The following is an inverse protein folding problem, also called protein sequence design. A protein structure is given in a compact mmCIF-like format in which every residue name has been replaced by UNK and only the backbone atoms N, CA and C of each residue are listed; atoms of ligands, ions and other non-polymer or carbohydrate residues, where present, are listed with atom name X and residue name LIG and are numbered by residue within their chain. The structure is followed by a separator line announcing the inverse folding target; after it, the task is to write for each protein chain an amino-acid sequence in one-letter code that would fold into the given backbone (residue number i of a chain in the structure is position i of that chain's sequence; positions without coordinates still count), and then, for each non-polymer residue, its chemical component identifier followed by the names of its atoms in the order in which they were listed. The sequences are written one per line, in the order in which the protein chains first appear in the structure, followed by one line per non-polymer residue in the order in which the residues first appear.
data_IF_872019216442
#
_entry.id   IF_872019216442
#
_cell.length_a   1.000
_cell.length_b   1.000
_cell.length_c   1.000
_cell.angle_alpha   90.00
_cell.angle_beta   90.00
_cell.angle_gamma   90.00
#
_symmetry.space_group_name_H-M   'P 1'
#
loop_
_entity.id
_entity.type
_entity.pdbx_description
1 polymer ?
#
# COMPACT_ATOMS: atom_id res chain seq x y z
N UNK A 1 23.31 32.70 -1.78
CA UNK A 1 23.35 31.30 -1.46
C UNK A 1 22.21 30.86 -0.59
N UNK A 2 21.52 31.86 0.06
CA UNK A 2 20.97 30.84 0.95
C UNK A 2 19.22 31.21 0.82
N UNK A 3 18.75 31.74 0.15
CA UNK A 3 17.62 31.49 -0.80
C UNK A 3 16.93 29.99 -1.25
N UNK A 4 18.10 29.68 -2.00
CA UNK A 4 17.82 28.25 -3.46
C UNK A 4 17.77 27.07 -2.14
N UNK A 5 18.50 27.18 -0.71
CA UNK A 5 18.24 25.75 0.29
C UNK A 5 17.08 25.53 0.27
N UNK A 6 16.16 26.63 1.24
CA UNK A 6 14.65 27.08 1.26
C UNK A 6 13.97 26.99 0.77
N UNK A 7 14.38 27.14 -0.40
CA UNK A 7 13.22 27.03 -1.30
C UNK A 7 13.06 25.27 -1.75
N UNK A 8 14.32 24.67 -2.26
CA UNK A 8 14.41 22.98 -1.74
C UNK A 8 13.78 22.34 -1.00
N UNK A 9 14.09 22.35 0.23
CA UNK A 9 14.03 22.34 1.53
C UNK A 9 11.94 22.25 1.31
N UNK A 10 11.05 23.59 0.93
CA UNK A 10 10.06 23.56 1.35
C UNK A 10 9.29 22.63 0.06
N UNK A 11 9.78 22.72 -1.19
CA UNK A 11 9.32 21.88 -2.45
C UNK A 11 9.78 20.42 -1.75
N UNK A 12 10.59 19.95 -1.37
CA UNK A 12 10.90 18.48 -0.84
C UNK A 12 9.34 18.42 0.62
N UNK A 13 9.64 19.04 1.56
CA UNK A 13 8.57 19.12 2.45
C UNK A 13 6.93 18.78 1.91
N UNK A 14 6.52 20.08 1.15
CA UNK A 14 5.39 20.24 -0.07
C UNK A 14 5.17 18.66 -0.67
N UNK A 15 6.48 18.23 -0.98
CA UNK A 15 6.47 16.91 -1.86
C UNK A 15 5.94 15.99 -0.56
N UNK A 16 6.58 15.93 0.10
CA UNK A 16 6.76 14.69 1.23
C UNK A 16 5.17 14.62 1.78
N UNK A 17 4.90 16.09 1.90
CA UNK A 17 3.17 16.09 2.49
C UNK A 17 2.17 15.75 1.93
N UNK A 18 1.99 15.77 0.76
CA UNK A 18 1.52 15.04 -1.04
C UNK A 18 1.60 13.59 -0.41
N UNK A 19 2.33 13.20 -0.50
CA UNK A 19 2.38 11.56 -0.91
C UNK A 19 2.31 11.06 0.26
N UNK A 20 2.34 11.49 1.41
CA UNK A 20 1.83 11.41 2.40
C UNK A 20 0.39 11.15 2.55
N UNK A 21 -0.38 12.10 1.96
CA UNK A 21 -1.86 11.87 1.79
C UNK A 21 -2.31 11.39 0.69
N UNK A 22 -1.42 10.74 0.14
CA UNK A 22 -2.10 9.77 -0.91
C UNK A 22 -1.84 8.63 -0.60
N UNK A 23 -1.20 8.15 0.53
CA UNK A 23 -0.93 6.96 0.87
C UNK A 23 -2.58 6.69 1.84
N UNK A 24 -3.17 7.62 2.32
CA UNK A 24 -4.17 7.13 3.03
C UNK A 24 -5.36 6.85 1.97
N UNK A 25 -5.46 7.11 0.58
CA UNK A 25 -6.37 6.82 -0.24
C UNK A 25 -6.66 5.58 -0.44
N UNK A 26 -7.69 4.79 -0.38
CA UNK A 26 -8.01 3.84 -0.63
C UNK A 26 -9.30 3.58 -1.21
N UNK A 27 -9.90 2.19 -1.95
CA UNK A 27 -10.98 1.78 -2.83
C UNK A 27 -11.93 1.44 -1.44
N UNK A 28 -13.11 1.54 -1.91
CA UNK A 28 -14.30 1.32 -0.56
C UNK A 28 -14.18 -0.44 -0.11
N UNK A 29 -13.91 -0.80 -1.39
CA UNK A 29 -13.58 -2.55 -1.57
C UNK A 29 -12.38 -2.56 -1.02
N UNK A 30 -10.84 -2.04 -0.77
CA UNK A 30 -9.69 -2.42 -0.02
C UNK A 30 -10.70 -1.90 1.60
N UNK A 31 -11.34 -0.73 1.65
CA UNK A 31 -11.52 -0.84 3.14
C UNK A 31 -12.71 -1.85 3.37
N UNK A 32 -12.85 -2.17 3.16
CA UNK A 32 -14.25 -3.37 3.48
C UNK A 32 -13.31 -4.36 3.52
N UNK A 33 -12.50 -5.50 2.90
CA UNK A 33 -11.20 -6.26 2.78
C UNK A 33 -10.52 -5.63 4.34
N UNK A 34 -9.84 -4.72 4.39
CA UNK A 34 -9.12 -4.03 5.85
C UNK A 34 -9.86 -4.84 6.87
N UNK A 35 -11.59 -4.05 7.26
CA UNK A 35 -12.38 -4.05 8.35
C UNK A 35 -12.84 -5.82 8.42
N UNK A 36 -12.69 -6.21 7.69
CA UNK A 36 -12.93 -8.14 7.61
C UNK A 36 -11.76 -8.38 8.11
N UNK A 37 -10.45 -8.21 7.87
CA UNK A 37 -9.13 -8.67 8.11
C UNK A 37 -9.23 -8.48 9.80
N UNK A 38 -9.57 -7.25 10.27
CA UNK A 38 -9.14 -7.08 11.50
C UNK A 38 -10.25 -7.81 12.53
N UNK A 39 -11.68 -8.00 11.95
CA UNK A 39 -12.65 -8.37 12.79
C UNK A 39 -11.97 -10.20 12.85
N UNK A 40 -11.70 -10.73 11.61
CA UNK A 40 -11.17 -12.62 11.86
C UNK A 40 -10.08 -12.11 12.71
N UNK A 41 -8.86 -11.52 12.44
CA UNK A 41 -7.57 -11.23 13.75
C UNK A 41 -8.48 -11.03 15.42
N UNK A 42 -9.53 -10.48 14.70
CA UNK A 42 -10.19 -10.17 16.61
C UNK A 42 -10.69 -10.91 17.06
N UNK A 43 -11.57 -11.58 15.97
CA UNK A 43 -12.53 -12.91 16.49
C UNK A 43 -12.51 -14.49 16.39
N UNK A 44 -11.56 -14.46 15.74
CA UNK A 44 -10.72 -15.88 15.33
C UNK A 44 -9.88 -16.30 15.77
N UNK A 45 -8.76 -15.08 15.49
CA UNK A 45 -7.13 -15.61 15.68
C UNK A 45 -6.92 -15.15 17.43
N UNK A 46 -7.10 -14.42 17.75
CA UNK A 46 -6.77 -13.74 19.20
C UNK A 46 -7.01 -14.86 20.10
N UNK A 47 -8.52 -15.29 19.93
CA UNK A 47 -9.30 -16.20 21.09
C UNK A 47 -8.63 -17.90 20.71
N UNK A 48 -7.90 -18.15 19.58
CA UNK A 48 -6.96 -19.01 19.35
C UNK A 48 -5.99 -19.12 19.84
N UNK A 49 -5.20 -18.12 19.77
CA UNK A 49 -4.03 -17.95 20.54
C UNK A 49 -4.68 -17.48 22.38
N UNK A 50 -5.13 -16.93 22.61
CA UNK A 50 -5.23 -17.63 23.85
C UNK A 50 -5.86 -18.63 24.73
N UNK A 51 -6.35 -19.25 23.74
CA UNK A 51 -6.53 -20.88 24.03
C UNK A 51 -5.42 -21.60 23.98
N UNK A 52 -4.44 -21.07 23.36
CA UNK A 52 -3.15 -21.95 22.92
C UNK A 52 -2.54 -21.85 24.18
N UNK A 53 -2.30 -20.70 24.73
CA UNK A 53 -1.49 -19.98 25.81
C UNK A 53 -1.71 -20.59 26.95
N UNK A 54 -3.62 -20.56 27.15
CA UNK A 54 -4.05 -21.54 28.02
C UNK A 54 -3.84 -22.80 28.51
N UNK A 55 -3.74 -23.35 27.29
CA UNK A 55 -3.25 -24.87 27.28
C UNK A 55 -2.22 -25.22 27.70
N UNK A 56 -0.79 -24.19 27.41
CA UNK A 56 0.59 -24.23 27.61
C UNK A 56 0.35 -24.18 29.11
N UNK A 57 -0.14 -23.23 29.83
CA UNK A 57 -0.10 -23.11 31.15
C UNK A 57 -0.45 -24.51 31.97
N UNK A 58 -1.75 -24.78 31.87
CA UNK A 58 -1.86 -26.39 32.22
C UNK A 58 -1.20 -27.58 32.15
N UNK A 59 -0.27 -27.11 31.34
CA UNK A 59 0.75 -28.77 31.14
C UNK A 59 1.68 -28.29 32.15
N UNK A 60 2.11 -27.25 32.77
CA UNK A 60 2.66 -27.26 34.40
C UNK A 60 4.17 -26.14 34.10
N UNK A 61 5.18 -26.88 34.27
CA UNK A 61 6.81 -26.18 34.57
C UNK A 61 6.65 -24.68 33.48
N UNK A 62 6.23 -23.23 33.75
CA UNK A 62 6.39 -22.25 32.38
C UNK A 62 7.67 -21.92 32.28
N UNK A 63 8.91 -22.48 33.54
CA UNK A 63 10.33 -21.69 33.14
C UNK A 63 11.04 -21.88 31.67
N UNK A 64 10.81 -23.59 31.79
CA UNK A 64 11.02 -24.37 30.37
C UNK A 64 9.99 -24.86 29.35
N UNK A 65 8.93 -23.82 29.49
CA UNK A 65 8.04 -24.45 28.18
C UNK A 65 8.21 -23.45 27.07
N UNK A 66 8.73 -23.96 25.80
CA UNK A 66 8.45 -23.67 24.67
C UNK A 66 7.11 -23.50 23.99
N UNK A 67 6.20 -24.02 24.22
CA UNK A 67 4.92 -24.11 23.87
C UNK A 67 4.48 -22.50 24.57
N UNK A 68 4.37 -22.49 25.68
CA UNK A 68 4.18 -21.11 26.20
C UNK A 68 4.53 -20.11 25.64
N UNK A 69 5.76 -20.02 25.54
CA UNK A 69 6.74 -18.51 24.87
C UNK A 69 7.07 -18.49 23.29
N UNK A 70 6.47 -19.23 22.76
CA UNK A 70 5.80 -19.80 21.37
C UNK A 70 4.39 -18.55 20.84
N UNK A 71 3.69 -19.27 21.87
CA UNK A 71 1.96 -18.85 21.88
C UNK A 71 1.89 -17.44 22.64
N UNK A 72 2.89 -16.84 23.42
CA UNK A 72 3.14 -15.82 23.69
C UNK A 72 3.58 -14.63 22.97
N UNK A 73 5.43 -15.12 22.01
CA UNK A 73 5.56 -14.77 20.92
C UNK A 73 4.21 -14.32 19.50
N UNK A 74 3.51 -15.02 19.34
CA UNK A 74 2.43 -15.00 18.43
C UNK A 74 1.87 -13.88 18.91
N UNK A 75 1.33 -14.41 19.83
CA UNK A 75 0.37 -13.15 20.82
C UNK A 75 0.62 -11.67 20.58
N UNK A 76 1.94 -11.32 20.45
CA UNK A 76 2.48 -10.62 20.40
C UNK A 76 3.00 -10.04 18.77
N UNK A 77 3.03 -10.82 17.88
CA UNK A 77 3.04 -10.58 16.90
C UNK A 77 1.33 -10.30 16.17
N UNK A 78 0.73 -11.05 16.84
CA UNK A 78 -0.94 -10.95 16.17
C UNK A 78 -1.48 -9.07 16.86
N UNK A 79 -0.95 -8.51 18.17
CA UNK A 79 -1.22 -7.57 18.76
C UNK A 79 -0.92 -6.26 17.87
N UNK A 80 0.50 -7.09 16.98
CA UNK A 80 1.07 -5.81 16.47
C UNK A 80 0.59 -6.03 14.92
N UNK A 81 0.21 -6.65 14.79
CA UNK A 81 -0.83 -6.68 13.22
C UNK A 81 -2.19 -6.09 13.57
N UNK A 82 -2.65 -5.91 14.76
CA UNK A 82 -4.31 -5.80 14.86
C UNK A 82 -3.96 -3.89 14.77
N UNK A 83 -3.24 -3.54 15.41
CA UNK A 83 -2.70 -2.06 15.73
C UNK A 83 -2.42 -1.63 14.55
N UNK A 84 -1.54 -2.14 13.76
CA UNK A 84 -0.68 -1.73 12.53
C UNK A 84 -2.36 -1.50 11.50
N UNK A 85 -2.90 -2.36 11.17
CA UNK A 85 -4.23 -2.49 10.49
C UNK A 85 -5.44 -1.38 11.19
N UNK A 86 -5.64 -1.34 12.60
CA UNK A 86 -6.50 -0.21 13.13
C UNK A 86 -5.87 1.21 13.08
N UNK A 87 -4.52 1.53 12.36
CA UNK A 87 -3.99 2.81 12.13
C UNK A 87 -4.38 2.62 10.64
N UNK A 88 -4.32 2.02 9.99
CA UNK A 88 -4.10 2.15 8.86
C UNK A 88 -5.60 2.39 8.46
N UNK A 89 -6.84 1.67 8.57
CA UNK A 89 -8.33 2.07 8.83
C UNK A 89 -8.64 3.58 9.31
N UNK A 90 -7.90 3.67 10.25
CA UNK A 90 -8.27 5.10 10.96
C UNK A 90 -7.69 6.25 9.90
N UNK A 91 -6.62 5.90 9.53
CA UNK A 91 -5.87 7.02 8.75
C UNK A 91 -6.85 7.14 7.32
N UNK A 92 -7.73 5.80 6.99
CA UNK A 92 -8.03 5.63 5.53
C UNK A 92 -9.12 6.86 4.83
N UNK A 93 -8.82 7.55 3.96
CA UNK A 93 -9.72 8.18 3.07
C UNK A 93 -10.48 7.14 2.25
N UNK A 94 -11.35 7.20 2.01
CA UNK A 94 -12.63 6.21 0.96
C UNK A 94 -12.29 7.16 -0.25
N UNK A 95 -12.13 7.07 -1.36
CA UNK A 95 -12.54 7.63 -2.53
C UNK A 95 -13.56 7.43 -3.61
N UNK A 96 -14.34 8.05 -3.43
CA UNK A 96 -15.75 7.93 -4.46
C UNK A 96 -15.30 7.08 -5.98
N UNK A 97 -15.28 6.35 -6.42
CA UNK A 97 -14.73 6.18 -7.67
C UNK A 97 -15.42 7.32 -8.93
N UNK A 98 -16.81 7.28 -8.64
CA UNK A 98 -17.65 8.32 -9.96
C UNK A 98 -17.24 9.19 -10.03
N UNK A 99 -16.65 9.79 -9.09
CA UNK A 99 -15.55 11.50 -9.16
C UNK A 99 -14.15 11.42 -9.63
N UNK A 100 -13.77 10.32 -9.99
CA UNK A 100 -12.61 10.07 -10.49
C UNK A 100 -12.47 10.36 -12.60
N UNK A 101 -11.11 11.61 -12.21
CA UNK A 101 -11.25 12.26 -13.69
C UNK A 101 -10.30 11.51 -14.37
N UNK A 102 -10.65 11.12 -15.79
CA UNK A 102 -9.35 10.35 -16.47
C UNK A 102 -8.39 10.91 -17.11
N UNK A 103 -8.46 12.46 -16.79
CA UNK A 103 -7.64 13.31 -17.79
C UNK A 103 -5.77 13.48 -17.50
N UNK A 104 -6.10 12.43 -15.94
CA UNK A 104 -4.63 12.40 -15.84
C UNK A 104 -4.19 11.39 -14.75
N UNK A 105 -3.25 10.62 -14.86
CA UNK A 105 -2.89 9.73 -13.87
C UNK A 105 -2.98 9.84 -12.45
N UNK A 106 -3.89 8.93 -12.18
CA UNK A 106 -4.04 9.60 -10.65
C UNK A 106 -4.27 7.51 -9.73
N UNK A 107 -4.61 7.84 -8.41
CA UNK A 107 -4.91 6.62 -7.52
C UNK A 107 -6.22 5.87 -7.96
N UNK A 108 -6.32 5.01 -7.74
CA UNK A 108 -7.47 3.82 -8.31
C UNK A 108 -7.36 4.20 -10.05
N UNK A 109 -6.64 4.55 -10.49
CA UNK A 109 -7.15 5.00 -11.92
C UNK A 109 -6.04 3.77 -12.75
N UNK A 110 -6.39 2.89 -13.92
CA UNK A 110 -6.33 1.84 -14.57
C UNK A 110 -5.56 2.72 -15.89
N UNK A 111 -4.10 2.30 -16.27
CA UNK A 111 -3.13 3.00 -17.19
C UNK A 111 -2.86 1.96 -17.83
N UNK A 112 -3.12 1.89 -19.17
CA UNK A 112 -2.44 1.22 -20.17
C UNK A 112 -1.11 1.71 -20.77
N UNK A 113 0.05 1.28 -20.16
CA UNK A 113 0.78 1.86 -21.10
C UNK A 113 2.50 0.92 -22.06
N UNK A 114 2.87 1.69 -22.66
CA UNK A 114 3.70 0.89 -23.59
C UNK A 114 5.03 1.48 -23.36
N UNK A 115 5.99 0.42 -23.27
CA UNK A 115 7.13 0.25 -23.22
C UNK A 115 8.11 0.92 -24.76
N UNK A 116 8.70 2.19 -24.46
CA UNK A 116 9.21 2.85 -26.02
C UNK A 116 10.19 2.07 -26.16
N UNK A 117 11.31 1.31 -25.89
CA UNK A 117 12.18 0.45 -26.36
C UNK A 117 11.64 -0.75 -26.70
N UNK A 118 10.73 -1.42 -25.99
CA UNK A 118 10.47 -2.71 -27.05
C UNK A 118 9.24 -2.77 -26.98
N UNK A 119 8.42 -1.95 -27.11
CA UNK A 119 6.71 -1.63 -27.71
C UNK A 119 5.99 -2.56 -26.94
N UNK A 120 6.56 -3.56 -26.12
CA UNK A 120 5.79 -4.03 -25.23
C UNK A 120 4.49 -3.26 -24.20
N UNK A 121 2.99 -3.93 -24.52
CA UNK A 121 2.69 -3.08 -23.34
C UNK A 121 2.09 -3.66 -22.40
N UNK A 122 1.43 -3.25 -21.16
CA UNK A 122 1.21 -2.89 -19.74
C UNK A 122 0.44 -2.52 -19.24
N UNK A 123 -0.47 -2.99 -18.45
CA UNK A 123 -1.61 -2.60 -17.75
C UNK A 123 -1.55 -2.26 -16.16
N UNK A 124 -2.06 -1.68 -15.53
CA UNK A 124 -1.86 -1.09 -14.18
C UNK A 124 -2.43 -0.31 -13.61
N UNK A 125 -2.88 -1.07 -12.45
CA UNK A 125 -4.35 -0.17 -11.61
C UNK A 125 -3.02 0.72 -10.35
N UNK A 126 -3.30 1.76 -10.27
CA UNK A 126 -2.63 2.58 -9.01
C UNK A 126 -3.00 2.48 -7.52
N UNK A 127 -3.00 1.85 -6.91
CA UNK A 127 -3.49 1.44 -5.56
C UNK A 127 -2.94 2.04 -4.19
N UNK A 128 -3.38 2.11 -3.46
CA UNK A 128 -2.78 2.23 -2.10
C UNK A 128 -2.18 0.76 -1.66
N UNK A 129 -0.88 1.16 -0.61
CA UNK A 129 -0.08 0.05 -0.65
C UNK A 129 -0.99 -1.47 -0.21
N UNK A 130 -1.45 -0.81 0.97
CA UNK A 130 -2.77 -1.89 1.26
C UNK A 130 -3.41 -3.14 0.63
N UNK A 131 -3.57 -2.41 -0.79
CA UNK A 131 -4.49 -2.99 -1.93
C UNK A 131 -3.65 -3.51 -2.70
N UNK A 132 -1.84 -3.39 -2.95
CA UNK A 132 -0.93 -3.70 -4.06
C UNK A 132 -1.45 -4.95 -3.99
N UNK A 133 -1.30 -5.74 -5.58
CA UNK A 133 -1.32 -6.98 -5.71
C UNK A 133 -0.55 -7.08 -7.17
N UNK A 134 0.59 -7.32 -7.49
CA UNK A 134 1.45 -7.47 -8.61
C UNK A 134 0.85 -8.09 -9.61
N UNK A 135 0.24 -9.30 -9.25
CA UNK A 135 -0.59 -11.24 -9.81
C UNK A 135 -1.71 -9.96 -10.95
N UNK A 136 -2.24 -8.93 -9.77
CA UNK A 136 -3.54 -8.19 -10.56
C UNK A 136 -3.47 -7.35 -11.25
N UNK A 137 -2.07 -6.79 -11.32
CA UNK A 137 -1.86 -5.70 -12.68
C UNK A 137 -2.16 -4.54 -11.55
N UNK A 138 -2.15 -4.35 -9.77
CA UNK A 138 -2.32 -3.56 -8.77
C UNK A 138 -0.85 -2.89 -8.25
N UNK A 139 -0.58 -1.93 -8.52
CA UNK A 139 0.93 -1.26 -8.14
C UNK A 139 0.42 -0.30 -7.35
N UNK A 140 1.57 -0.23 -6.02
CA UNK A 140 1.63 0.65 -4.94
C UNK A 140 1.90 1.88 -5.77
N UNK A 141 1.25 2.80 -4.71
CA UNK A 141 1.36 4.30 -5.36
C UNK A 141 2.64 4.48 -4.97
N UNK A 142 3.61 4.08 -4.01
CA UNK A 142 5.07 3.87 -3.34
C UNK A 142 5.96 3.84 -4.10
N UNK A 143 5.68 2.78 -5.41
CA UNK A 143 6.61 2.10 -6.13
C UNK A 143 7.59 3.32 -7.17
N UNK A 144 8.43 3.29 -7.73
CA UNK A 144 8.87 4.04 -8.66
C UNK A 144 8.09 4.52 -10.01
N UNK A 145 7.71 3.32 -10.62
CA UNK A 145 6.68 3.26 -11.75
C UNK A 145 5.56 4.39 -11.03
N UNK A 146 4.64 4.16 -10.72
CA UNK A 146 3.75 4.46 -9.97
C UNK A 146 3.81 6.42 -9.87
N UNK A 147 4.77 6.82 -9.36
CA UNK A 147 5.25 8.03 -8.85
C UNK A 147 5.81 8.51 -10.18
N UNK A 148 6.34 7.88 -10.75
CA UNK A 148 6.80 8.39 -12.35
C UNK A 148 5.76 8.75 -13.17
N UNK A 149 4.44 8.00 -12.77
CA UNK A 149 3.26 8.17 -14.10
C UNK A 149 2.10 9.22 -13.30
N UNK A 150 2.15 9.25 -12.05
CA UNK A 150 1.11 9.98 -11.33
C UNK A 150 1.06 12.18 -12.08
N UNK A 151 -0.16 12.26 -12.32
CA UNK A 151 0.13 13.31 -13.02
C UNK A 151 0.22 13.72 -14.88
N UNK A 152 0.47 12.24 -15.29
CA UNK A 152 0.79 12.20 -16.69
C UNK A 152 -0.30 12.25 -17.14
N UNK A 153 -0.41 12.13 -18.54
CA UNK A 153 -1.64 12.43 -19.60
C UNK A 153 -1.31 11.62 -20.48
N UNK A 154 -2.53 10.87 -21.19
CA UNK A 154 -2.53 10.25 -22.60
C UNK A 154 -1.49 11.13 -23.46
N UNK A 155 -0.67 9.90 -23.95
CA UNK A 155 0.13 10.57 -24.82
C UNK A 155 1.88 10.83 -24.16
N UNK A 156 2.28 11.38 -22.65
CA UNK A 156 2.72 11.80 -22.32
C UNK A 156 3.99 10.54 -21.81
N UNK A 157 5.64 10.37 -22.03
CA UNK A 157 6.65 9.48 -21.75
C UNK A 157 7.18 9.96 -20.12
N UNK A 158 6.54 9.00 -19.52
CA UNK A 158 7.68 8.87 -18.19
C UNK A 158 8.72 8.03 -18.33
N UNK A 159 10.22 8.84 -18.05
CA UNK A 159 11.47 8.19 -17.71
C UNK A 159 11.70 8.32 -15.99
N UNK A 160 11.21 6.84 -16.07
CA UNK A 160 11.63 5.88 -14.53
C UNK A 160 12.91 5.10 -14.79
N UNK A 161 13.48 5.64 -13.55
CA UNK A 161 14.56 4.81 -12.52
C UNK A 161 13.96 3.94 -12.09
N UNK A 162 14.48 2.54 -12.25
CA UNK A 162 14.41 1.19 -11.49
C UNK A 162 15.78 0.53 -11.04
N UNK A 163 15.23 -0.40 -10.23
CA UNK A 163 16.42 -1.17 -9.84
C UNK A 163 17.41 -1.46 -10.78
N UNK A 164 17.20 -2.18 -12.31
CA UNK A 164 17.58 -2.66 -13.30
C UNK A 164 18.08 -1.58 -14.31
N UNK A 165 18.13 0.10 -14.47
CA UNK A 165 18.33 0.58 -14.93
C UNK A 165 17.11 1.81 -15.18
N UNK A 166 17.13 2.37 -16.40
CA UNK A 166 15.80 4.14 -16.79
C UNK A 166 15.03 3.22 -17.99
N UNK A 167 13.90 3.25 -17.58
CA UNK A 167 13.35 2.99 -18.52
C UNK A 167 11.98 4.04 -18.99
N UNK A 168 11.49 4.08 -20.19
CA UNK A 168 10.45 5.24 -20.92
C UNK A 168 9.47 4.35 -21.17
N UNK A 169 8.19 4.97 -20.55
CA UNK A 169 6.72 4.30 -20.25
C UNK A 169 6.01 5.28 -20.91
N UNK A 170 5.52 5.15 -22.24
CA UNK A 170 4.60 6.29 -22.74
C UNK A 170 3.11 5.45 -21.80
N UNK A 171 2.19 6.80 -21.53
CA UNK A 171 0.94 6.23 -21.51
C UNK A 171 -0.01 6.64 -22.37
N UNK A 172 -0.63 4.93 -22.68
CA UNK A 172 -1.31 5.00 -24.22
C UNK A 172 -3.09 5.25 -23.35
N UNK A 173 -3.53 4.97 -22.61
CA UNK A 173 -4.79 5.05 -22.13
C UNK A 173 -5.14 5.17 -20.94
N UNK A 174 -6.28 6.14 -20.20
CA UNK A 174 -6.37 6.10 -18.99
C UNK A 174 -7.50 5.90 -18.75
N UNK A 175 -8.38 4.82 -17.78
CA UNK A 175 -9.78 4.45 -17.61
C UNK A 175 -9.76 4.05 -16.20
N UNK A 176 -11.32 3.91 -15.80
CA UNK A 176 -11.60 3.77 -14.56
C UNK A 176 -11.81 1.36 -14.65
#
# INVERSE_FOLDING_TARGET
MAHVGILFCLYDHLKQLKEENIMAYMSEEGYKKLMAELKELETVERPKISAAIAEARDKGDLSENAEYDAAKEAQGMLEMRINKLKATIADAKIIDESKLKTDSVQILIKVELKNVKNGMKMIYTIVSESEANLKEGKISVNTPIAQGLLGKKVGDVAEITVPQGKIALEVVNISI
#
